data_IF_291068076807
#
_entry.id   IF_291068076807
#
_cell.length_a   1.000
_cell.length_b   1.000
_cell.length_c   1.000
_cell.angle_alpha   90.00
_cell.angle_beta   90.00
_cell.angle_gamma   90.00
#
_symmetry.space_group_name_H-M   'P 1'
#
loop_
_entity.id
_entity.type
_entity.pdbx_description
1 polymer ?
#
# COMPACT_ATOMS: atom_id res chain seq x y z
N UNK A 1 -67.00 4.05 43.42
CA UNK A 1 -65.43 4.56 44.06
C UNK A 1 -64.32 3.49 43.13
N UNK A 2 -63.97 4.08 41.79
CA UNK A 2 -63.40 2.97 40.79
C UNK A 2 -61.80 3.42 40.92
N UNK A 3 -60.90 2.28 41.36
CA UNK A 3 -59.95 2.12 41.36
C UNK A 3 -59.13 2.63 39.95
N UNK A 4 -58.53 3.59 39.26
CA UNK A 4 -57.86 4.22 38.63
C UNK A 4 -56.25 3.50 38.50
N UNK A 5 -56.24 1.87 37.67
CA UNK A 5 -54.50 1.57 38.14
C UNK A 5 -53.47 2.56 37.06
N UNK A 6 -52.40 2.93 38.23
CA UNK A 6 -51.50 3.90 36.88
C UNK A 6 -50.94 2.48 35.72
N UNK A 7 -51.00 2.65 34.51
CA UNK A 7 -50.19 1.96 33.63
C UNK A 7 -48.58 2.47 33.79
N UNK A 8 -47.85 1.33 34.07
CA UNK A 8 -46.78 1.57 34.12
C UNK A 8 -46.04 2.05 33.31
N UNK A 9 -45.16 3.43 32.61
CA UNK A 9 -44.35 3.31 31.60
C UNK A 9 -43.07 2.66 31.26
N UNK A 10 -43.26 1.92 29.98
CA UNK A 10 -41.50 1.43 29.91
C UNK A 10 -40.63 2.27 29.95
N UNK A 11 -39.45 2.34 30.99
CA UNK A 11 -38.12 2.68 30.85
C UNK A 11 -37.44 1.93 31.14
N UNK A 12 -35.89 2.44 30.82
CA UNK A 12 -34.72 1.46 31.07
C UNK A 12 -33.86 2.27 32.47
N UNK A 13 -33.56 0.95 32.66
CA UNK A 13 -32.52 1.05 33.94
C UNK A 13 -31.15 1.83 33.46
N UNK A 14 -30.61 2.70 33.98
CA UNK A 14 -29.42 3.13 33.97
C UNK A 14 -28.00 2.11 33.93
N UNK A 15 -28.16 1.12 34.71
CA UNK A 15 -27.39 -0.06 34.63
C UNK A 15 -27.28 -0.72 33.32
N UNK A 16 -28.66 -1.14 32.88
CA UNK A 16 -29.16 -0.95 31.72
C UNK A 16 -28.17 -0.46 30.37
N UNK A 17 -28.20 0.35 30.42
CA UNK A 17 -27.88 1.15 29.36
C UNK A 17 -26.52 1.09 29.52
N UNK A 18 -25.44 0.75 30.59
CA UNK A 18 -24.49 1.32 31.17
C UNK A 18 -23.36 -0.34 30.60
N UNK A 19 -24.16 -1.24 31.05
CA UNK A 19 -23.83 -2.61 30.22
C UNK A 19 -24.07 -2.34 28.70
N UNK A 20 -25.15 -2.07 27.81
CA UNK A 20 -25.20 -1.79 26.66
C UNK A 20 -23.72 -1.37 25.87
N UNK A 21 -23.85 0.16 26.62
CA UNK A 21 -22.55 0.81 25.76
C UNK A 21 -21.09 0.25 26.10
N UNK A 22 -21.35 -0.47 27.25
CA UNK A 22 -20.06 -1.07 27.53
C UNK A 22 -19.45 -2.29 26.59
N UNK A 23 -20.92 -3.21 26.36
CA UNK A 23 -20.68 -4.28 24.98
C UNK A 23 -20.97 -3.62 23.59
N UNK A 24 -21.00 -2.42 23.27
CA UNK A 24 -21.01 -1.83 21.57
C UNK A 24 -19.27 -1.39 21.99
N UNK A 25 -19.06 -1.11 22.89
CA UNK A 25 -17.84 -0.63 23.24
C UNK A 25 -16.51 -1.66 22.91
N UNK A 26 -16.76 -2.61 23.50
CA UNK A 26 -15.71 -3.65 22.86
C UNK A 26 -16.29 -4.26 21.97
N UNK A 27 -17.60 -4.22 21.18
CA UNK A 27 -17.70 -4.71 19.74
C UNK A 27 -16.92 -3.96 18.78
N UNK A 28 -16.81 -2.66 19.13
CA UNK A 28 -16.39 -1.53 18.29
C UNK A 28 -14.53 -1.83 18.15
N UNK A 29 -14.04 -1.87 19.61
CA UNK A 29 -12.59 -2.18 19.66
C UNK A 29 -12.16 -3.16 18.53
N UNK A 30 -12.41 -4.37 18.69
CA UNK A 30 -12.40 -5.59 17.83
C UNK A 30 -13.15 -5.24 16.10
N UNK A 31 -14.40 -4.43 15.71
CA UNK A 31 -14.89 -4.27 15.19
C UNK A 31 -13.60 -3.49 13.89
N UNK A 32 -13.21 -2.47 14.40
CA UNK A 32 -12.38 -1.84 13.70
C UNK A 32 -11.18 -2.33 13.02
N UNK A 33 -11.23 -2.32 11.75
CA UNK A 33 -9.69 -2.81 11.29
C UNK A 33 -9.19 -1.98 11.05
N UNK A 34 -7.46 -2.75 11.56
CA UNK A 34 -5.85 -1.78 10.95
C UNK A 34 -6.28 -0.97 9.67
N UNK A 35 -6.42 -0.15 9.39
CA UNK A 35 -6.78 0.78 7.78
C UNK A 35 -5.22 0.99 7.13
N UNK A 36 -4.17 1.07 7.76
CA UNK A 36 -2.91 1.20 7.57
C UNK A 36 -3.01 0.14 6.52
N UNK A 37 -2.40 -1.07 6.28
CA UNK A 37 -1.91 -2.02 5.75
C UNK A 37 -2.82 -1.90 4.48
N UNK A 38 -4.10 -1.83 4.51
CA UNK A 38 -4.66 -1.57 2.73
C UNK A 38 -3.92 -0.01 2.32
N UNK A 39 -4.21 0.37 3.32
CA UNK A 39 -3.57 1.71 2.09
C UNK A 39 -1.62 1.89 1.77
N UNK A 40 -1.35 1.21 2.48
CA UNK A 40 0.09 0.86 2.04
C UNK A 40 -0.06 -0.15 0.51
N UNK A 41 -0.80 -1.15 0.75
CA UNK A 41 -1.38 -2.08 -0.37
C UNK A 41 -1.54 -1.53 -1.62
N UNK A 42 -2.64 -0.51 -1.35
CA UNK A 42 -3.10 0.25 -2.78
C UNK A 42 -2.27 1.22 -2.73
N UNK A 43 -1.52 1.73 -2.78
CA UNK A 43 0.26 2.16 -2.71
C UNK A 43 0.79 1.55 -3.70
N UNK A 44 1.40 0.32 -2.93
CA UNK A 44 2.44 -0.32 -3.80
C UNK A 44 1.50 -1.25 -4.81
N UNK A 45 0.48 -1.12 -5.26
CA UNK A 45 0.01 -1.15 -6.48
C UNK A 45 0.82 -0.23 -7.59
N UNK A 46 0.57 0.83 -7.18
CA UNK A 46 1.64 2.05 -8.19
C UNK A 46 3.20 1.59 -8.03
N UNK A 47 3.86 0.59 -7.51
CA UNK A 47 5.10 0.12 -7.56
C UNK A 47 5.29 -0.82 -8.45
N UNK A 48 4.22 -1.77 -8.29
CA UNK A 48 4.17 -2.73 -8.99
C UNK A 48 3.75 -2.67 -10.52
N UNK A 49 3.17 -1.79 -10.55
CA UNK A 49 2.85 -1.64 -12.32
C UNK A 49 4.05 -1.06 -13.26
N UNK A 50 4.37 -0.18 -11.99
CA UNK A 50 5.89 1.01 -13.22
C UNK A 50 7.15 -0.40 -13.16
N UNK A 51 7.08 -0.90 -11.68
CA UNK A 51 8.06 -2.30 -12.31
C UNK A 51 7.93 -3.29 -13.36
N UNK A 52 6.70 -3.04 -13.57
CA UNK A 52 6.23 -4.11 -14.46
C UNK A 52 6.50 -3.48 -16.17
N UNK A 53 6.30 -2.27 -16.19
CA UNK A 53 6.80 -1.16 -17.55
C UNK A 53 8.35 -1.03 -17.67
N UNK A 54 8.82 -0.93 -16.11
CA UNK A 54 10.56 -1.00 -16.48
C UNK A 54 11.05 -2.81 -17.00
N UNK A 55 10.33 -3.40 -16.48
CA UNK A 55 10.68 -5.04 -17.01
C UNK A 55 10.05 -5.16 -18.39
N UNK A 56 9.23 -4.83 -19.10
CA UNK A 56 8.78 -5.12 -19.90
C UNK A 56 9.44 -3.57 -21.45
N UNK A 57 9.88 -2.36 -20.87
CA UNK A 57 10.91 -1.42 -21.68
C UNK A 57 12.39 -2.44 -21.98
N UNK A 58 13.29 -3.05 -20.28
CA UNK A 58 14.43 -3.58 -20.78
C UNK A 58 14.31 -5.02 -21.30
N UNK A 59 12.96 -5.63 -21.42
CA UNK A 59 13.01 -6.65 -22.29
C UNK A 59 13.08 -6.30 -24.00
N UNK A 60 12.31 -5.14 -24.39
CA UNK A 60 12.32 -4.86 -25.83
C UNK A 60 13.69 -4.42 -25.74
N UNK A 61 14.77 -3.39 -25.20
CA UNK A 61 15.66 -3.31 -24.98
C UNK A 61 16.69 -4.49 -25.07
N UNK A 62 16.87 -5.70 -24.29
CA UNK A 62 17.55 -6.83 -24.68
C UNK A 62 16.80 -7.19 -26.04
N UNK A 63 16.26 -7.38 -26.75
CA UNK A 63 15.67 -7.81 -27.80
C UNK A 63 16.19 -7.07 -29.34
N UNK A 64 16.32 -6.03 -28.91
CA UNK A 64 17.21 -5.05 -29.61
C UNK A 64 18.54 -4.78 -29.51
N UNK A 65 19.51 -5.13 -28.05
CA UNK A 65 20.71 -4.88 -27.90
C UNK A 65 21.57 -5.94 -27.14
N UNK A 66 20.97 -7.51 -27.24
CA UNK A 66 21.02 -8.67 -26.64
C UNK A 66 21.50 -8.00 -25.04
N UNK A 67 21.52 -6.92 -24.81
CA UNK A 67 22.07 -6.58 -23.30
C UNK A 67 20.57 -5.55 -22.50
N UNK A 68 20.82 -5.66 -21.35
CA UNK A 68 19.62 -5.13 -20.74
C UNK A 68 20.92 -3.58 -20.31
N UNK A 69 19.93 -2.53 -20.12
CA UNK A 69 20.32 -1.17 -19.92
C UNK A 69 20.91 -0.93 -17.75
N UNK A 70 21.60 0.33 -17.85
CA UNK A 70 21.27 0.82 -16.37
C UNK A 70 20.47 2.04 -16.53
N UNK A 71 20.32 3.17 -17.75
CA UNK A 71 20.28 4.29 -17.95
C UNK A 71 18.81 4.01 -18.30
N UNK A 72 17.35 4.39 -17.73
CA UNK A 72 15.94 4.79 -18.31
C UNK A 72 15.54 5.43 -19.39
N UNK A 73 16.78 6.21 -19.27
CA UNK A 73 16.43 7.10 -20.91
C UNK A 73 17.30 6.22 -21.99
N UNK A 74 17.71 4.97 -22.11
CA UNK A 74 18.02 4.08 -23.20
C UNK A 74 17.01 2.55 -23.18
N UNK A 75 15.74 2.91 -22.24
CA UNK A 75 15.10 2.04 -22.44
C UNK A 75 13.60 2.27 -22.41
N UNK A 76 13.62 3.56 -22.37
CA UNK A 76 12.47 4.80 -22.86
C UNK A 76 11.66 4.96 -21.72
N UNK A 77 11.85 4.83 -20.73
CA UNK A 77 11.21 4.69 -19.06
C UNK A 77 10.95 6.07 -18.48
N UNK A 78 9.94 6.52 -18.65
CA UNK A 78 9.48 7.97 -17.92
C UNK A 78 8.99 7.75 -16.44
N UNK A 79 9.93 7.76 -15.64
CA UNK A 79 9.50 8.14 -14.40
C UNK A 79 8.45 8.92 -14.04
N UNK A 80 7.56 8.34 -13.54
CA UNK A 80 6.08 9.57 -12.93
C UNK A 80 6.51 10.34 -11.47
N UNK A 81 6.70 11.87 -11.92
CA UNK A 81 7.14 12.71 -11.05
C UNK A 81 6.50 12.42 -9.40
N UNK A 82 7.42 12.50 -8.50
CA UNK A 82 7.11 12.02 -7.52
C UNK A 82 6.53 13.17 -6.40
N UNK A 83 5.70 13.15 -5.11
CA UNK A 83 5.65 13.90 -4.32
C UNK A 83 6.24 15.27 -3.79
N UNK A 84 7.71 14.52 -3.95
CA UNK A 84 8.54 15.91 -3.48
C UNK A 84 9.14 16.76 -5.18
N UNK A 85 8.47 16.40 -6.15
CA UNK A 85 8.74 16.80 -6.87
C UNK A 85 7.50 17.54 -7.95
N UNK A 86 6.50 17.95 -6.95
CA UNK A 86 4.92 18.23 -6.77
C UNK A 86 4.41 17.36 -7.86
N UNK A 87 4.47 16.31 -7.51
CA UNK A 87 3.88 15.37 -8.62
C UNK A 87 2.81 14.36 -7.52
N UNK A 88 2.33 13.16 -8.19
CA UNK A 88 1.80 12.23 -7.23
C UNK A 88 1.68 10.60 -6.93
N UNK A 89 3.44 10.58 -8.00
CA UNK A 89 4.15 9.01 -7.52
C UNK A 89 4.66 9.20 -5.93
N UNK A 90 4.12 7.84 -5.24
CA UNK A 90 4.61 7.64 -3.87
C UNK A 90 6.10 6.61 -3.99
N UNK A 91 6.20 6.24 -5.27
CA UNK A 91 7.53 5.61 -5.45
C UNK A 91 8.83 5.98 -5.99
N UNK A 92 10.51 6.03 -5.81
CA UNK A 92 11.09 5.87 -6.75
C UNK A 92 11.91 5.36 -7.32
N UNK A 93 11.81 5.23 -8.43
CA UNK A 93 12.47 4.00 -9.56
C UNK A 93 14.15 4.30 -9.41
N UNK A 94 15.33 2.63 -9.47
CA UNK A 94 16.63 3.13 -10.24
C UNK A 94 16.78 1.18 -10.69
N UNK A 95 17.57 1.42 -11.17
CA UNK A 95 18.34 0.44 -11.58
C UNK A 95 19.54 0.25 -10.89
N UNK A 96 19.42 -1.41 -10.05
CA UNK A 96 20.35 -1.56 -9.13
C UNK A 96 21.82 -2.56 -9.48
N UNK A 97 20.89 -3.45 -10.88
CA UNK A 97 22.25 -3.97 -11.10
C UNK A 97 21.27 -4.35 -12.41
N UNK A 98 22.51 -4.44 -13.33
CA UNK A 98 22.56 -4.61 -15.12
C UNK A 98 23.46 -5.95 -15.23
N UNK A 99 23.55 -6.87 -16.69
CA UNK A 99 24.49 -6.96 -16.80
C UNK A 99 23.57 -7.63 -18.84
N UNK A 100 24.07 -8.44 -19.16
CA UNK A 100 24.04 -8.72 -20.43
C UNK A 100 23.18 -9.91 -20.37
N UNK A 101 22.92 -10.28 -19.31
CA UNK A 101 21.81 -11.29 -19.11
C UNK A 101 20.61 -11.42 -18.15
N UNK A 102 21.08 -10.18 -17.57
CA UNK A 102 19.90 -9.82 -15.56
C UNK A 102 19.84 -8.57 -15.69
N UNK A 103 18.97 -8.23 -15.00
CA UNK A 103 18.84 -6.67 -14.79
C UNK A 103 17.80 -6.91 -13.01
N UNK A 104 18.17 -6.04 -12.31
CA UNK A 104 17.31 -5.94 -11.39
C UNK A 104 16.71 -4.41 -10.80
N UNK A 105 15.38 -4.13 -10.93
CA UNK A 105 15.08 -2.91 -10.17
C UNK A 105 14.47 -2.89 -9.43
N UNK A 106 14.73 -1.79 -8.48
CA UNK A 106 14.06 -1.50 -7.26
C UNK A 106 13.15 -0.17 -7.30
N UNK A 107 12.15 -0.29 -6.43
CA UNK A 107 10.93 1.01 -6.66
C UNK A 107 11.23 1.15 -4.69
N UNK A 108 11.42 2.65 -4.41
CA UNK A 108 11.81 3.20 -2.84
C UNK A 108 10.38 3.74 -2.52
N UNK A 109 9.92 3.33 -1.40
CA UNK A 109 8.97 4.50 -1.07
C UNK A 109 9.62 5.80 -0.96
N UNK A 110 8.79 6.91 -0.81
CA UNK A 110 9.43 8.32 -0.99
C UNK A 110 9.15 8.65 0.70
N UNK A 111 8.06 8.03 1.42
CA UNK A 111 7.92 8.16 2.46
C UNK A 111 7.29 7.03 3.24
N UNK A 112 7.58 7.02 4.77
CA UNK A 112 7.03 6.06 5.04
C UNK A 112 5.54 5.71 5.67
N UNK A 113 4.39 5.14 5.32
CA UNK A 113 3.31 5.07 5.15
C UNK A 113 2.48 4.65 6.77
N UNK A 114 3.61 4.10 7.40
CA UNK A 114 2.99 3.28 8.90
C UNK A 114 4.11 4.46 10.14
N UNK A 115 4.83 5.11 10.06
CA UNK A 115 5.82 6.01 10.73
C UNK A 115 6.76 4.75 11.34
N UNK A 116 6.93 3.82 11.08
CA UNK A 116 8.06 2.85 11.78
C UNK A 116 9.29 2.98 11.72
N UNK A 117 9.68 3.98 10.44
CA UNK A 117 10.74 4.31 10.29
C UNK A 117 12.02 3.52 8.70
N UNK A 118 11.26 2.56 8.40
CA UNK A 118 11.36 1.55 7.59
C UNK A 118 10.26 2.34 6.35
N UNK A 119 11.14 2.05 4.97
CA UNK A 119 10.44 2.24 3.97
C UNK A 119 9.94 0.76 3.03
N UNK A 120 8.52 1.16 2.26
CA UNK A 120 8.34 0.02 1.79
C UNK A 120 9.47 -0.02 0.41
N UNK A 121 10.05 -1.51 -0.27
CA UNK A 121 10.65 -1.90 -1.11
C UNK A 121 10.40 -2.57 -2.24
N UNK A 122 10.06 -2.60 -3.23
CA UNK A 122 9.88 -3.49 -4.48
C UNK A 122 10.94 -3.71 -5.17
N UNK A 123 11.07 -4.88 -5.40
CA UNK A 123 12.17 -4.57 -6.66
C UNK A 123 11.44 -5.83 -7.70
N UNK A 124 11.94 -5.95 -8.76
CA UNK A 124 12.02 -6.90 -10.33
C UNK A 124 12.87 -6.70 -10.87
N UNK A 125 13.51 -8.39 -11.30
CA UNK A 125 14.03 -8.75 -11.96
C UNK A 125 13.42 -9.62 -13.62
N UNK A 126 14.89 -9.69 -14.27
CA UNK A 126 14.26 -10.71 -15.71
C UNK A 126 13.30 -11.47 -15.68
N UNK A 127 12.89 -12.16 -14.36
CA UNK A 127 11.57 -12.82 -14.41
C UNK A 127 10.15 -12.54 -14.39
N UNK A 128 10.00 -10.99 -14.20
CA UNK A 128 9.28 -9.97 -14.47
C UNK A 128 7.89 -10.44 -13.18
N UNK A 129 8.43 -10.50 -12.25
CA UNK A 129 7.80 -10.51 -10.91
C UNK A 129 7.71 -9.68 -9.71
N UNK A 130 7.35 -9.01 -9.88
CA UNK A 130 7.67 -8.08 -8.66
C UNK A 130 7.73 -8.32 -7.29
N UNK A 131 8.56 -8.25 -6.73
CA UNK A 131 8.48 -9.45 -5.19
C UNK A 131 8.60 -7.73 -4.03
N UNK A 132 8.00 -8.00 -3.04
CA UNK A 132 8.64 -7.04 -1.95
C UNK A 132 9.43 -7.79 -0.99
N UNK A 133 10.28 -6.97 -0.96
CA UNK A 133 11.91 -6.82 -0.03
C UNK A 133 11.57 -6.44 1.29
N UNK A 134 10.83 -4.96 1.77
CA UNK A 134 10.73 -4.80 2.57
C UNK A 134 9.75 -4.46 2.86
N UNK A 135 8.84 -5.17 4.21
CA UNK A 135 7.35 -4.54 4.28
C UNK A 135 7.37 -3.32 5.09
N UNK A 136 6.59 -2.07 4.76
CA UNK A 136 5.50 -1.55 5.45
C UNK A 136 4.26 -1.54 5.72
#
# INVERSE_FOLDING_TARGET
>A
MTKKYSKKLPSFNLQEMLIVLAIIGILLLIALPNLMPLITKAKSVEAQTQLKAIFNAEKQYYFMYSKYSADFNEIEFDAPKTIKDNGTANYAYEVIETSDNSFKARATAIKDFNGDGVFNVWEIDQDGNPKQVTND
#
